data_IF_639160925680
#
_entry.id   IF_639160925680
#
_cell.length_a   1.000
_cell.length_b   1.000
_cell.length_c   1.000
_cell.angle_alpha   90.00
_cell.angle_beta   90.00
_cell.angle_gamma   90.00
#
_symmetry.space_group_name_H-M   'P 1'
#
loop_
_entity.id
_entity.type
_entity.pdbx_description
1 polymer ?
#
# COMPACT_ATOMS: atom_id res chain seq x y z
N UNK A 1 -10.30 0.32 1.52
CA UNK A 1 -10.13 1.53 2.25
C UNK A 1 -10.27 2.59 1.54
N UNK A 2 -9.23 3.15 0.98
CA UNK A 2 -8.80 4.44 0.34
C UNK A 2 -9.61 4.68 -0.98
N UNK A 3 -9.82 3.30 -1.90
CA UNK A 3 -10.57 3.98 -3.19
C UNK A 3 -12.41 3.87 -2.69
N UNK A 4 -12.63 3.00 -2.19
CA UNK A 4 -14.29 2.89 -1.90
C UNK A 4 -14.49 4.64 -1.07
N UNK A 5 -13.34 4.81 -0.34
CA UNK A 5 -13.72 6.34 0.79
C UNK A 5 -13.47 7.47 -0.34
N UNK A 6 -12.81 7.72 -1.67
CA UNK A 6 -12.68 8.74 -2.77
C UNK A 6 -13.60 7.81 -4.08
N UNK A 7 -14.46 7.20 -3.98
CA UNK A 7 -15.19 6.71 -4.76
C UNK A 7 -16.55 8.11 -4.79
N UNK A 8 -16.57 8.75 -6.04
CA UNK A 8 -18.21 9.05 -6.19
C UNK A 8 -19.58 8.50 -6.83
N UNK A 9 -20.33 8.80 -5.98
CA UNK A 9 -21.50 8.37 -6.85
C UNK A 9 -21.76 7.87 -7.79
N UNK A 10 -22.27 6.42 -8.25
CA UNK A 10 -22.29 5.72 -8.92
C UNK A 10 -20.71 4.74 -9.34
N UNK A 11 -19.69 4.93 -8.88
CA UNK A 11 -18.45 4.30 -9.37
C UNK A 11 -18.47 2.91 -8.67
N UNK A 12 -19.49 2.70 -7.83
CA UNK A 12 -18.99 1.64 -7.11
C UNK A 12 -19.14 0.26 -7.41
N UNK A 13 -19.73 0.19 -8.60
CA UNK A 13 -19.93 -1.32 -10.08
C UNK A 13 -18.46 -1.20 -10.66
N UNK A 14 -18.12 -0.29 -10.97
CA UNK A 14 -16.68 0.58 -12.08
C UNK A 14 -15.41 -0.55 -10.92
N UNK A 15 -15.20 0.53 -9.76
CA UNK A 15 -14.76 0.33 -8.57
C UNK A 15 -14.47 -1.75 -8.43
N UNK A 16 -15.40 -2.33 -8.37
CA UNK A 16 -15.78 -3.43 -7.96
C UNK A 16 -15.04 -4.32 -9.12
N UNK A 17 -15.76 -4.18 -10.14
CA UNK A 17 -15.13 -4.74 -11.56
C UNK A 17 -13.55 -4.82 -11.51
N UNK A 18 -12.67 -3.45 -10.99
CA UNK A 18 -11.97 -3.33 -11.03
C UNK A 18 -11.04 -4.20 -10.26
N UNK A 19 -11.81 -4.75 -9.00
CA UNK A 19 -10.85 -5.35 -7.90
C UNK A 19 -11.50 -7.05 -8.25
N UNK A 20 -12.03 -7.20 -9.25
CA UNK A 20 -12.12 -8.48 -9.35
C UNK A 20 -11.23 -9.23 -10.53
N UNK A 21 -10.40 -8.51 -10.96
CA UNK A 21 -9.54 -8.73 -11.90
C UNK A 21 -8.24 -8.94 -11.03
N UNK A 22 -8.08 -8.17 -9.87
CA UNK A 22 -6.97 -8.32 -8.83
C UNK A 22 -7.02 -9.29 -7.78
N UNK A 23 -5.87 -9.87 -7.18
CA UNK A 23 -5.78 -10.45 -6.14
C UNK A 23 -5.19 -9.89 -5.21
N UNK A 24 -6.65 -9.90 -4.17
CA UNK A 24 -6.41 -9.24 -3.10
C UNK A 24 -5.34 -10.02 -1.85
N UNK A 25 -4.51 -9.59 -0.67
CA UNK A 25 -3.88 -9.88 0.00
C UNK A 25 -4.53 -9.86 0.96
N UNK A 26 -4.72 -10.03 2.20
CA UNK A 26 -5.37 -10.32 3.60
C UNK A 26 -4.31 -9.71 4.55
N UNK A 27 -4.54 -8.86 5.14
CA UNK A 27 -3.71 -8.03 6.20
C UNK A 27 -3.40 -9.04 6.98
N UNK A 28 -2.71 -9.82 7.55
CA UNK A 28 -2.29 -10.67 8.88
C UNK A 28 -1.63 -10.01 9.95
N UNK A 29 -0.95 -10.36 10.76
CA UNK A 29 -0.04 -9.83 12.15
C UNK A 29 0.98 -9.49 11.65
N UNK A 30 1.45 -10.30 10.48
CA UNK A 30 3.09 -9.80 10.23
C UNK A 30 2.86 -8.42 8.98
N UNK A 31 2.53 -8.33 8.10
CA UNK A 31 1.91 -7.36 7.43
C UNK A 31 1.69 -6.16 8.81
N UNK A 32 0.74 -6.21 9.75
CA UNK A 32 0.64 -5.47 10.72
C UNK A 32 1.24 -4.59 11.69
N UNK A 33 2.45 -5.84 11.82
CA UNK A 33 3.23 -5.75 13.09
C UNK A 33 4.77 -5.10 11.66
N UNK A 34 5.26 -5.25 10.80
CA UNK A 34 5.81 -4.90 9.65
C UNK A 34 5.34 -3.24 9.64
N UNK A 35 3.96 -2.93 9.33
CA UNK A 35 3.66 -1.31 9.00
C UNK A 35 3.84 -0.71 10.00
N UNK A 36 3.55 -1.23 11.26
CA UNK A 36 4.13 -0.90 12.50
C UNK A 36 5.56 -0.41 12.90
N UNK A 37 5.88 -0.70 12.40
CA UNK A 37 7.84 -0.76 12.53
C UNK A 37 7.94 0.69 11.58
N UNK A 38 7.45 0.27 10.07
CA UNK A 38 7.51 1.05 9.38
C UNK A 38 7.18 2.90 9.59
N UNK A 39 5.74 2.44 10.70
CA UNK A 39 5.16 4.07 10.73
C UNK A 39 6.39 4.35 11.71
N UNK A 40 6.82 3.73 12.73
CA UNK A 40 7.67 4.54 14.09
C UNK A 40 9.09 4.78 13.11
N UNK A 41 9.66 4.17 12.09
CA UNK A 41 10.61 4.77 11.72
C UNK A 41 10.42 6.06 10.57
N UNK A 42 9.23 5.94 10.16
CA UNK A 42 9.23 6.85 8.57
C UNK A 42 7.90 7.90 8.86
N UNK A 43 7.04 7.90 9.68
CA UNK A 43 5.94 8.72 10.05
C UNK A 43 6.30 10.16 9.98
N UNK A 44 7.26 10.16 11.12
CA UNK A 44 7.63 11.45 11.67
C UNK A 44 8.26 12.52 10.08
N UNK A 45 9.54 11.72 9.69
CA UNK A 45 10.83 11.72 8.70
C UNK A 45 10.05 12.61 7.18
N UNK A 46 8.95 11.50 6.73
CA UNK A 46 8.49 10.98 5.65
C UNK A 46 7.13 11.36 5.58
N UNK A 47 6.36 11.63 6.55
CA UNK A 47 4.97 11.85 6.77
C UNK A 47 3.93 10.43 6.09
N UNK A 48 4.62 9.39 6.59
CA UNK A 48 4.29 8.28 5.89
C UNK A 48 3.08 7.74 6.71
N UNK A 49 1.86 7.47 5.95
CA UNK A 49 0.47 7.55 6.35
C UNK A 49 0.48 5.85 6.73
N UNK A 50 -0.68 5.24 7.41
CA UNK A 50 -1.21 3.77 7.72
C UNK A 50 -1.24 2.95 6.80
N UNK A 51 -2.11 3.24 5.00
CA UNK A 51 -1.98 3.17 3.98
C UNK A 51 -0.50 2.67 3.37
N UNK A 52 0.11 3.50 3.34
CA UNK A 52 1.43 3.10 2.82
C UNK A 52 2.11 2.12 3.41
N UNK A 53 2.55 2.26 4.74
CA UNK A 53 2.73 1.48 5.60
C UNK A 53 2.51 -0.12 5.32
N UNK A 54 1.19 -0.37 5.23
CA UNK A 54 0.63 -1.24 5.06
C UNK A 54 0.93 -1.85 3.53
N UNK A 55 0.78 -0.88 2.74
CA UNK A 55 0.84 -1.88 1.23
C UNK A 55 2.59 -2.15 1.25
N UNK A 56 3.41 -1.07 1.96
CA UNK A 56 4.93 -1.77 1.73
C UNK A 56 5.39 -2.80 2.56
N UNK A 57 4.73 -3.33 3.80
CA UNK A 57 4.87 -4.28 4.86
C UNK A 57 4.64 -5.40 3.96
N UNK A 58 3.63 -5.34 3.09
CA UNK A 58 2.47 -6.50 2.53
C UNK A 58 3.79 -6.88 1.23
N UNK A 59 4.20 -5.74 0.72
CA UNK A 59 5.18 -5.56 -0.83
C UNK A 59 6.15 -6.59 -0.24
N UNK A 60 7.02 -6.34 1.11
CA UNK A 60 8.10 -6.67 1.62
C UNK A 60 7.77 -8.67 2.43
N UNK A 61 6.82 -8.21 2.96
CA UNK A 61 6.46 -10.04 3.42
C UNK A 61 6.16 -11.12 2.08
N UNK A 62 5.69 -10.60 1.44
CA UNK A 62 4.85 -11.54 -0.01
C UNK A 62 6.45 -11.35 -0.91
N UNK A 63 7.48 -10.70 -0.65
CA UNK A 63 8.49 -10.54 -2.12
C UNK A 63 7.98 -10.45 -3.11
N UNK A 64 7.10 -9.20 -3.07
CA UNK A 64 6.92 -8.65 -4.06
C UNK A 64 7.01 -7.48 -4.73
N UNK A 65 7.14 -6.63 -5.83
CA UNK A 65 7.57 -5.53 -6.04
C UNK A 65 6.24 -4.26 -5.99
N UNK A 66 6.62 -3.08 -5.06
CA UNK A 66 5.67 -2.08 -4.85
C UNK A 66 5.67 -1.16 -6.81
N UNK A 67 4.79 -0.96 -7.16
CA UNK A 67 4.41 -0.29 -8.22
C UNK A 67 4.02 0.75 -7.89
N UNK A 68 4.38 2.31 -7.91
CA UNK A 68 4.24 3.52 -7.71
C UNK A 68 4.83 4.56 -8.08
N UNK A 69 3.79 5.27 -8.68
CA UNK A 69 4.53 7.04 -8.54
C UNK A 69 4.87 7.50 -7.65
N UNK A 70 4.36 7.28 -6.15
CA UNK A 70 5.03 8.35 -5.48
C UNK A 70 6.51 7.53 -4.55
N UNK A 71 7.31 7.25 -5.55
CA UNK A 71 8.68 6.58 -5.31
C UNK A 71 9.10 7.60 -3.35
N UNK A 72 8.82 8.88 -3.72
CA UNK A 72 9.40 9.89 -2.18
C UNK A 72 8.78 9.65 -1.44
N UNK A 73 7.64 8.67 -0.81
CA UNK A 73 6.72 8.23 -0.11
C UNK A 73 7.32 7.04 0.66
N UNK A 74 7.94 6.19 -0.06
CA UNK A 74 8.74 4.94 0.05
C UNK A 74 9.84 4.90 0.75
N UNK A 75 10.51 5.74 1.73
CA UNK A 75 12.07 5.24 1.94
C UNK A 75 12.48 4.10 2.62
N UNK A 76 11.72 3.36 2.72
CA UNK A 76 12.30 1.92 3.42
C UNK A 76 13.32 1.06 1.86
N UNK A 77 14.55 0.71 2.10
CA UNK A 77 15.11 -0.18 1.46
C UNK A 77 15.25 -1.49 1.53
N UNK A 78 14.55 -2.02 1.76
CA UNK A 78 14.00 -3.73 2.10
C UNK A 78 12.58 -3.76 1.75
N UNK A 79 12.13 -2.89 0.15
CA UNK A 79 10.89 -2.80 -0.31
C UNK A 79 11.30 -2.85 -2.13
N UNK A 80 11.58 -3.51 -2.64
CA UNK A 80 11.55 -3.29 -4.11
C UNK A 80 10.31 -2.26 -4.83
N UNK A 81 10.78 -1.14 -5.44
CA UNK A 81 9.70 0.01 -5.72
C UNK A 81 9.84 0.24 -7.49
N UNK A 82 9.01 0.00 -8.17
CA UNK A 82 8.81 0.10 -9.92
C UNK A 82 8.17 1.29 -9.92
N UNK A 83 8.30 2.19 -11.07
CA UNK A 83 7.93 3.40 -11.53
C UNK A 83 7.09 2.64 -12.79
N UNK A 84 5.55 3.01 -12.53
CA UNK A 84 4.89 2.71 -13.63
C UNK A 84 5.19 3.75 -14.69
N UNK A 85 6.01 3.55 -15.63
CA UNK A 85 6.10 4.48 -16.87
C UNK A 85 6.53 6.06 -16.07
#
# INVERSE_FOLDING_TARGET
MEIFSGARKGEDETIRSLFNILTSIDVDLAIADGAGEYLMKFRKSHALNIGDAVIAATAKEMGMKLVTRNIKHYPMKDVEIVKPY
#
